data_IF_136315869389
#
_entry.id   IF_136315869389
#
_cell.length_a   1.000
_cell.length_b   1.000
_cell.length_c   1.000
_cell.angle_alpha   90.00
_cell.angle_beta   90.00
_cell.angle_gamma   90.00
#
_symmetry.space_group_name_H-M   'P 1'
#
loop_
_entity.id
_entity.type
_entity.pdbx_description
1 polymer ?
#
# COMPACT_ATOMS: atom_id res chain seq x y z
N UNK A 1 -2.38 22.01 -11.75
CA UNK A 1 -0.91 21.38 -12.36
C UNK A 1 -0.18 20.31 -11.62
N UNK A 2 0.17 21.11 -10.72
CA UNK A 2 1.29 20.62 -9.57
C UNK A 2 1.21 19.23 -9.01
N UNK A 3 0.04 19.01 -8.39
CA UNK A 3 0.01 17.78 -8.19
C UNK A 3 -0.15 16.64 -9.30
N UNK A 4 -0.69 17.37 -10.26
CA UNK A 4 -0.58 15.66 -11.40
C UNK A 4 0.87 15.63 -11.94
N UNK A 5 1.69 16.64 -12.21
CA UNK A 5 2.71 16.24 -12.20
C UNK A 5 3.39 15.21 -11.11
N UNK A 6 2.96 15.68 -10.25
CA UNK A 6 3.85 14.95 -8.68
C UNK A 6 3.50 13.15 -9.00
N UNK A 7 1.97 13.43 -9.59
CA UNK A 7 1.26 11.46 -9.73
C UNK A 7 1.66 10.68 -10.66
N UNK A 8 2.65 11.21 -12.32
CA UNK A 8 3.25 11.11 -12.72
C UNK A 8 4.44 10.67 -12.29
N UNK A 9 5.47 11.22 -11.49
CA UNK A 9 7.05 10.33 -10.84
C UNK A 9 6.54 9.19 -9.81
N UNK A 10 5.59 8.67 -9.61
CA UNK A 10 5.50 7.26 -9.29
C UNK A 10 5.07 6.03 -10.68
N UNK A 11 5.50 6.86 -11.59
CA UNK A 11 5.39 5.40 -12.73
C UNK A 11 6.90 4.69 -12.84
N UNK A 12 6.98 3.37 -12.63
CA UNK A 12 8.34 3.06 -12.69
C UNK A 12 9.38 3.34 -14.09
N UNK A 13 10.04 2.45 -13.97
CA UNK A 13 11.00 3.15 -12.29
C UNK A 13 10.96 4.30 -11.87
N UNK A 14 11.19 4.08 -10.87
CA UNK A 14 11.57 5.20 -9.57
C UNK A 14 12.81 5.23 -9.02
N UNK A 15 13.93 6.62 -9.51
CA UNK A 15 15.18 6.34 -8.93
C UNK A 15 15.15 7.18 -7.56
N UNK A 16 15.69 6.96 -6.68
CA UNK A 16 16.43 7.06 -5.65
C UNK A 16 15.97 8.46 -4.95
N UNK A 17 16.61 9.42 -6.31
CA UNK A 17 16.19 11.19 -6.16
C UNK A 17 14.86 11.54 -5.92
N UNK A 18 13.75 10.88 -7.24
CA UNK A 18 12.49 10.55 -7.01
C UNK A 18 11.44 10.65 -5.84
N UNK A 19 11.90 9.57 -5.32
CA UNK A 19 11.75 8.45 -4.20
C UNK A 19 11.79 9.14 -2.89
N UNK A 20 13.04 10.30 -2.71
CA UNK A 20 13.57 11.46 -1.69
C UNK A 20 12.74 12.98 -1.72
N UNK A 21 12.57 13.08 -3.31
CA UNK A 21 11.76 14.02 -3.14
C UNK A 21 10.16 14.29 -3.09
N UNK A 22 9.27 12.83 -3.94
CA UNK A 22 8.04 12.63 -2.88
C UNK A 22 7.83 12.58 -1.47
N UNK A 23 9.05 12.15 -0.76
CA UNK A 23 8.60 11.61 0.70
C UNK A 23 9.40 13.46 1.08
N UNK A 24 10.00 13.78 0.69
CA UNK A 24 9.78 15.71 1.22
C UNK A 24 8.94 16.39 0.89
N UNK A 25 8.10 15.96 0.02
CA UNK A 25 6.66 16.46 -0.69
C UNK A 25 5.76 16.05 0.41
N UNK A 26 5.66 14.77 0.64
CA UNK A 26 4.73 14.48 1.70
C UNK A 26 4.96 15.12 2.77
N UNK A 27 5.90 15.09 3.42
CA UNK A 27 6.22 15.66 4.59
C UNK A 27 5.76 17.16 4.90
N UNK A 28 6.46 17.96 3.71
CA UNK A 28 6.21 19.49 3.53
C UNK A 28 4.75 20.10 4.18
N UNK A 29 4.84 20.89 5.05
CA UNK A 29 3.39 20.92 5.96
C UNK A 29 3.12 22.90 4.88
N UNK A 30 4.12 23.19 4.47
CA UNK A 30 3.83 24.61 3.49
C UNK A 30 3.02 23.95 2.06
N UNK A 31 3.40 22.82 1.81
CA UNK A 31 2.66 22.34 0.28
C UNK A 31 1.59 21.92 0.57
N UNK A 32 0.47 21.96 -0.13
CA UNK A 32 -0.69 21.78 -0.32
C UNK A 32 -1.63 20.42 -0.27
N UNK A 33 -2.44 20.10 0.17
CA UNK A 33 -2.74 18.72 0.78
C UNK A 33 -2.99 17.83 -0.04
N UNK A 34 -3.19 18.59 -1.52
CA UNK A 34 -3.16 17.55 -3.28
C UNK A 34 -1.93 17.56 -3.50
N UNK A 35 -1.32 18.31 -3.22
CA UNK A 35 0.71 17.98 -3.64
C UNK A 35 0.71 16.95 -2.22
N UNK A 36 0.76 16.82 -1.21
CA UNK A 36 1.26 15.84 -0.47
C UNK A 36 0.61 14.77 -0.44
N UNK A 37 -0.76 14.55 -0.78
CA UNK A 37 -1.89 13.34 -1.01
C UNK A 37 -1.02 12.42 -2.60
N UNK A 38 -0.87 13.48 -3.74
CA UNK A 38 -0.07 13.25 -4.96
C UNK A 38 1.35 12.37 -4.33
N UNK A 39 2.03 13.27 -3.91
CA UNK A 39 3.54 12.51 -3.05
C UNK A 39 3.47 10.68 -3.00
N UNK A 40 2.63 10.57 -1.50
CA UNK A 40 2.27 9.32 -1.00
C UNK A 40 1.39 8.02 -2.32
N UNK A 41 1.01 9.13 -2.65
CA UNK A 41 -0.04 8.30 -3.86
C UNK A 41 1.34 7.78 -4.61
N UNK A 42 2.26 8.77 -5.69
CA UNK A 42 2.87 8.51 -6.22
C UNK A 42 4.23 7.53 -5.75
N UNK A 43 4.23 7.35 -4.63
CA UNK A 43 5.29 6.67 -4.11
C UNK A 43 4.73 5.30 -4.28
N UNK A 44 3.82 4.89 -3.94
CA UNK A 44 2.84 3.91 -3.42
C UNK A 44 2.41 3.12 -5.10
N UNK A 45 2.51 3.45 -5.99
CA UNK A 45 2.34 2.88 -7.05
C UNK A 45 4.11 2.80 -7.84
N UNK A 46 4.92 3.11 -7.01
CA UNK A 46 6.37 3.15 -7.89
C UNK A 46 6.64 1.05 -8.11
N UNK A 47 5.77 0.37 -6.95
CA UNK A 47 6.14 -0.81 -6.94
C UNK A 47 7.49 -0.88 -6.47
N UNK A 48 8.11 -0.50 -5.71
CA UNK A 48 9.72 0.02 -5.15
C UNK A 48 9.81 -1.08 -4.57
N UNK A 49 10.99 -2.34 -3.96
CA UNK A 49 10.93 -2.76 -2.87
C UNK A 49 11.19 -2.24 -1.48
N UNK A 50 11.50 -1.00 -1.43
CA UNK A 50 11.37 -0.26 -0.67
C UNK A 50 10.02 0.47 -0.29
N UNK A 51 9.42 0.17 -0.78
CA UNK A 51 7.89 0.93 -1.09
C UNK A 51 7.32 0.85 0.41
N UNK A 52 7.27 -0.19 1.04
CA UNK A 52 6.41 -0.38 2.47
C UNK A 52 7.50 0.07 3.18
N UNK A 53 8.42 -0.07 3.57
CA UNK A 53 9.06 0.70 4.52
C UNK A 53 9.16 1.83 4.79
N UNK A 54 9.42 2.70 3.53
CA UNK A 54 8.70 4.05 3.79
C UNK A 54 7.37 4.70 3.86
N UNK A 55 6.52 3.69 3.18
CA UNK A 55 5.52 4.09 3.80
C UNK A 55 4.81 4.20 5.32
N UNK A 56 5.34 2.89 5.62
CA UNK A 56 5.24 3.11 7.05
C UNK A 56 5.81 3.62 7.69
N UNK A 57 7.02 4.16 7.71
CA UNK A 57 7.85 5.35 8.44
C UNK A 57 6.87 6.69 8.13
N UNK A 58 6.52 6.61 7.05
CA UNK A 58 5.70 8.10 6.43
C UNK A 58 4.05 8.33 7.58
N UNK A 59 3.87 6.86 7.08
CA UNK A 59 2.38 7.05 7.94
C UNK A 59 2.67 7.44 9.60
N UNK A 60 4.11 6.92 10.31
CA UNK A 60 4.25 7.43 11.49
C UNK A 60 4.60 8.93 11.52
N UNK A 61 5.11 9.66 10.73
CA UNK A 61 5.47 10.90 10.80
C UNK A 61 4.45 11.64 10.11
N UNK A 62 3.12 11.24 10.00
CA UNK A 62 2.24 12.29 8.84
C UNK A 62 1.28 12.48 10.13
N UNK A 63 0.92 14.25 10.55
CA UNK A 63 0.08 14.49 11.12
C UNK A 63 -1.48 13.85 10.27
N UNK A 64 -1.44 14.63 9.36
CA UNK A 64 -2.79 14.71 8.78
C UNK A 64 -3.13 13.21 8.32
N UNK A 65 -4.37 13.12 9.05
CA UNK A 65 -5.13 11.73 8.47
C UNK A 65 -5.57 11.16 7.54
N UNK A 66 -5.72 11.94 6.13
CA UNK A 66 -6.33 11.86 5.00
C UNK A 66 -4.82 11.15 4.41
N UNK A 67 -3.73 12.10 4.56
CA UNK A 67 -2.66 11.17 3.92
C UNK A 67 -1.89 9.59 5.03
N UNK A 68 -2.55 9.90 6.42
CA UNK A 68 -1.85 8.79 6.98
C UNK A 68 -3.20 7.47 6.02
N UNK A 69 -4.45 7.97 5.83
CA UNK A 69 -5.08 7.01 4.70
C UNK A 69 -4.95 6.62 3.52
N UNK A 70 -4.15 7.65 3.00
CA UNK A 70 -3.60 7.19 2.07
C UNK A 70 -2.17 6.40 1.81
N UNK A 71 -1.80 6.51 2.88
CA UNK A 71 -0.29 5.60 3.24
C UNK A 71 -0.90 3.95 3.58
N UNK A 72 -1.61 3.92 4.34
CA UNK A 72 -2.67 2.78 4.67
C UNK A 72 -3.30 1.73 3.28
N UNK A 73 -3.97 2.79 2.47
CA UNK A 73 -3.90 2.20 1.37
C UNK A 73 -3.24 1.48 0.30
N UNK A 74 -2.07 2.03 0.75
CA UNK A 74 -0.87 1.87 -0.50
C UNK A 74 0.13 0.45 0.08
N UNK A 75 -0.11 0.46 1.35
CA UNK A 75 0.44 -0.54 2.48
C UNK A 75 -0.24 -1.23 2.18
N UNK A 76 -1.63 -1.93 1.81
CA UNK A 76 -2.30 -2.73 1.88
C UNK A 76 -2.16 -3.53 0.31
N UNK A 77 -1.83 -2.63 -0.39
CA UNK A 77 -1.67 -3.20 -1.94
C UNK A 77 -0.23 -3.31 -2.31
N UNK A 78 0.51 -3.39 -1.52
CA UNK A 78 1.82 -3.65 -1.51
C UNK A 78 2.25 -5.19 -1.58
N UNK A 79 3.24 -5.81 -2.71
CA UNK A 79 3.82 -7.38 -3.03
C UNK A 79 3.90 -7.84 -1.75
N UNK A 80 4.63 -7.76 -0.66
CA UNK A 80 4.84 -7.83 0.51
C UNK A 80 3.35 -8.51 0.83
N UNK A 81 2.27 -9.13 0.57
CA UNK A 81 1.25 -8.93 2.35
C UNK A 81 1.39 -9.14 3.27
N UNK A 82 2.65 -10.34 3.77
CA UNK A 82 2.53 -10.66 5.01
C UNK A 82 3.22 -9.18 5.65
N UNK A 83 4.51 -8.65 5.00
CA UNK A 83 4.71 -7.23 5.88
C UNK A 83 3.38 -6.29 6.32
N UNK A 84 2.92 -6.06 5.10
CA UNK A 84 2.04 -5.02 4.70
C UNK A 84 1.13 -5.55 5.98
N UNK A 85 0.73 -6.94 6.14
CA UNK A 85 -0.20 -7.28 7.18
C UNK A 85 0.11 -6.67 8.84
N UNK A 86 1.14 -7.45 8.90
CA UNK A 86 1.68 -7.04 10.25
C UNK A 86 1.98 -5.80 10.53
N UNK A 87 1.73 -5.01 9.66
CA UNK A 87 1.56 -3.68 9.84
C UNK A 87 0.33 -3.27 10.54
N UNK A 88 -0.75 -3.03 9.64
CA UNK A 88 -2.22 -3.16 9.78
C UNK A 88 -2.40 -3.79 10.57
N UNK A 89 -1.85 -5.18 11.41
CA UNK A 89 -2.54 -5.39 13.01
C UNK A 89 -2.27 -3.92 13.74
N UNK A 90 -0.62 -3.72 13.73
CA UNK A 90 -0.04 -3.03 14.47
C UNK A 90 -1.15 -1.73 14.80
N UNK A 91 -1.63 -1.11 13.66
CA UNK A 91 -2.62 -0.06 13.26
C UNK A 91 -4.09 -0.05 13.64
N UNK A 92 -4.36 -1.48 14.24
CA UNK A 92 -5.38 -1.72 14.48
C UNK A 92 -5.57 -1.98 15.77
N UNK A 93 -4.34 -2.12 16.15
CA UNK A 93 -4.59 -2.42 18.07
C UNK A 93 -3.80 -1.79 18.58
N UNK A 94 -3.38 -0.59 17.68
CA UNK A 94 -2.57 0.96 18.73
C UNK A 94 -3.57 1.72 19.33
N UNK A 95 -3.42 1.74 20.38
CA UNK A 95 -4.85 2.81 21.61
C UNK A 95 -4.34 4.05 21.24
N UNK A 96 -3.08 4.19 20.79
CA UNK A 96 -2.84 5.95 20.15
C UNK A 96 -3.62 6.19 19.37
N UNK A 97 -3.64 5.22 18.27
CA UNK A 97 -4.00 5.57 17.03
C UNK A 97 -5.30 6.50 16.83
N UNK A 98 -5.60 6.78 15.68
CA UNK A 98 -7.27 7.92 15.20
C UNK A 98 -7.95 6.12 15.49
N UNK A 99 -9.64 6.11 15.76
CA UNK A 99 -10.10 5.40 15.65
C UNK A 99 -10.69 4.91 14.24
N UNK A 100 -11.01 6.12 13.26
CA UNK A 100 -11.16 5.16 11.52
C UNK A 100 -9.70 5.05 11.23
N UNK A 101 -8.79 5.11 11.38
CA UNK A 101 -7.32 4.30 11.05
C UNK A 101 -7.56 3.28 11.56
N UNK A 102 -7.84 2.87 13.07
CA UNK A 102 -7.63 1.74 13.10
C UNK A 102 -8.85 0.70 12.20
N UNK A 103 -10.24 1.15 12.39
CA UNK A 103 -11.44 0.33 11.50
C UNK A 103 -10.71 0.06 9.99
N UNK A 104 -10.26 1.45 9.28
CA UNK A 104 -9.81 0.90 8.44
C UNK A 104 -8.65 0.23 8.16
N UNK A 105 -7.47 0.01 9.04
CA UNK A 105 -6.45 -1.09 9.00
C UNK A 105 -7.15 -2.74 9.29
N UNK A 106 -8.37 -2.75 9.81
CA UNK A 106 -9.11 -3.75 9.89
C UNK A 106 -9.94 -4.15 8.94
N UNK A 107 -10.47 -2.90 7.82
CA UNK A 107 -10.88 -3.91 6.68
C UNK A 107 -9.64 -4.04 5.59
N UNK A 108 -8.66 -3.21 6.05
CA UNK A 108 -7.56 -3.74 4.70
C UNK A 108 -6.51 -4.95 4.79
N UNK A 109 -7.05 -5.62 6.31
CA UNK A 109 -6.37 -6.56 6.69
C UNK A 109 -7.59 -7.80 6.09
N UNK A 110 -8.48 -7.88 6.05
CA UNK A 110 -9.84 -8.18 4.99
C UNK A 110 -9.50 -8.44 4.29
N UNK A 111 -9.31 -7.21 2.99
CA UNK A 111 -9.12 -7.48 1.85
C UNK A 111 -7.79 -8.60 1.76
N UNK A 112 -7.04 -7.99 2.33
CA UNK A 112 -5.66 -9.40 1.54
C UNK A 112 -6.23 -10.87 2.19
N UNK A 113 -6.72 -11.14 3.44
CA UNK A 113 -6.87 -12.49 3.54
C UNK A 113 -8.11 -12.85 2.44
N UNK A 114 -8.76 -11.98 2.25
CA UNK A 114 -9.98 -12.23 0.64
C UNK A 114 -8.89 -12.51 -0.33
N UNK A 115 -8.00 -11.32 -1.05
CA UNK A 115 -7.40 -12.18 -1.80
C UNK A 115 -6.40 -13.30 -1.70
N UNK A 116 -6.10 -13.49 -0.87
CA UNK A 116 -4.91 -14.94 -0.53
C UNK A 116 -5.86 -15.99 -0.84
N UNK A 117 -6.94 -15.94 -0.09
CA UNK A 117 -7.76 -17.06 -0.31
C UNK A 117 -8.27 -17.58 -1.45
N UNK A 118 -9.02 -16.45 -2.34
CA UNK A 118 -9.19 -16.44 -3.76
C UNK A 118 -7.97 -17.19 -4.85
N UNK A 119 -6.73 -16.58 -4.58
CA UNK A 119 -5.42 -17.36 -4.86
C UNK A 119 -5.80 -18.78 -4.84
N UNK A 120 -5.43 -19.24 -3.45
CA UNK A 120 -5.84 -20.33 -2.83
C UNK A 120 -6.68 -21.50 -3.37
N UNK A 121 -7.83 -21.00 -3.88
CA UNK A 121 -8.85 -21.66 -4.86
C UNK A 121 -9.03 -21.83 -6.10
N UNK A 122 -8.11 -20.84 -6.95
CA UNK A 122 -8.10 -20.37 -8.19
C UNK A 122 -6.81 -21.66 -8.69
N UNK A 123 -5.83 -21.72 -7.44
CA UNK A 123 -4.81 -22.63 -7.81
C UNK A 123 -5.24 -24.95 -7.76
N UNK A 124 -6.17 -24.72 -6.59
CA UNK A 124 -6.60 -25.73 -6.46
C UNK A 124 -7.99 -26.32 -7.36
N UNK A 125 -8.19 -25.57 -7.93
CA UNK A 125 -9.07 -25.56 -9.31
C UNK A 125 -8.47 -26.38 -10.23
N UNK A 126 -7.15 -25.59 -10.79
CA UNK A 126 -6.99 -25.32 -11.89
C UNK A 126 -5.74 -26.81 -12.06
N UNK A 127 -5.50 -27.20 -10.82
CA UNK A 127 -4.45 -28.27 -10.47
C UNK A 127 -5.63 -29.78 -11.33
N UNK A 128 -6.94 -29.48 -10.48
CA UNK A 128 -7.95 -30.49 -10.65
C UNK A 128 -8.19 -30.84 -12.18
N UNK A 129 -8.26 -29.66 -13.20
CA UNK A 129 -8.63 -29.31 -14.17
C UNK A 129 -7.09 -30.41 -15.06
N UNK A 130 -5.98 -29.94 -14.65
CA UNK A 130 -4.48 -30.44 -15.53
C UNK A 130 -4.64 -32.10 -15.04
N UNK A 131 -4.80 -32.66 -13.80
CA UNK A 131 -4.41 -33.85 -13.33
C UNK A 131 -5.75 -34.87 -14.41
N UNK A 132 -7.24 -34.16 -14.40
CA UNK A 132 -8.18 -34.81 -15.50
C UNK A 132 -7.56 -34.79 -16.55
N UNK A 133 -6.78 -34.15 -17.14
CA UNK A 133 -6.58 -34.62 -18.96
C UNK A 133 -5.52 -35.46 -18.75
N UNK A 134 -4.68 -35.73 -18.10
CA UNK A 134 -3.44 -36.53 -17.91
C UNK A 134 -3.67 -38.19 -17.58
N UNK A 135 -5.03 -38.34 -17.21
CA UNK A 135 -5.62 -39.70 -17.02
C UNK A 135 -6.68 -40.28 -18.27
N UNK A 136 -6.73 -39.88 -19.25
CA UNK A 136 -7.49 -40.22 -20.21
C UNK A 136 -6.33 -40.61 -21.40
N UNK A 137 -5.48 -40.47 -21.54
CA UNK A 137 -4.31 -41.36 -22.49
C UNK A 137 -3.88 -42.38 -22.13
#
# INVERSE_FOLDING_TARGET
MRAQAVRSLGVPPVSDATREYLAQLARDERESQEVRRAAVSAYGRSRDPQALSFLQSLYTSLSSRDLRRVALTYIARNNDQRAAAQFLIRVATQPSDDSELRKMAVLRLGEIAGEQALGTLKETVGRTDADTQLQLQ
#
